data_IF_655744220079
#
_entry.id   IF_655744220079
#
_cell.length_a   1.000
_cell.length_b   1.000
_cell.length_c   1.000
_cell.angle_alpha   90.00
_cell.angle_beta   90.00
_cell.angle_gamma   90.00
#
_symmetry.space_group_name_H-M   'P 1'
#
loop_
_entity.id
_entity.type
_entity.pdbx_description
1 polymer ?
#
# COMPACT_ATOMS: atom_id res chain seq x y z
N UNK A 1 -4.48 17.53 8.42
CA UNK A 1 -5.21 15.89 8.22
C UNK A 1 -4.45 15.27 7.12
N UNK A 2 -3.72 13.89 7.31
CA UNK A 2 -2.92 13.44 5.90
C UNK A 2 -3.98 12.72 5.39
N UNK A 3 -3.97 12.92 4.17
CA UNK A 3 -4.39 12.31 2.88
C UNK A 3 -3.48 11.42 1.86
N UNK A 4 -3.95 10.33 1.50
CA UNK A 4 -3.33 9.22 1.20
C UNK A 4 -4.41 8.78 -0.16
N UNK A 5 -3.00 7.65 -0.88
CA UNK A 5 -4.52 7.18 -1.79
C UNK A 5 -3.80 5.51 -1.87
N UNK A 6 -4.62 4.68 -2.48
CA UNK A 6 -4.45 3.20 -2.32
C UNK A 6 -4.87 3.24 -3.78
N UNK A 7 -3.77 2.22 -4.58
CA UNK A 7 -4.21 2.05 -5.65
C UNK A 7 -4.56 0.41 -6.08
N UNK A 8 -6.09 0.62 -6.51
CA UNK A 8 -7.04 -0.98 -6.58
C UNK A 8 -6.90 -1.27 -8.08
N UNK A 9 -6.47 -2.67 -8.38
CA UNK A 9 -6.71 -3.01 -9.28
C UNK A 9 -7.44 -4.19 -8.89
N UNK A 10 -7.71 -4.64 -10.87
CA UNK A 10 -8.41 -5.64 -10.72
C UNK A 10 -7.86 -7.36 -10.48
N UNK A 11 -7.95 -8.19 -9.37
CA UNK A 11 -7.24 -9.21 -8.90
C UNK A 11 -5.99 -8.78 -8.08
N UNK A 12 -6.35 -7.43 -7.37
CA UNK A 12 -5.90 -7.25 -5.83
C UNK A 12 -6.70 -8.24 -4.30
N UNK A 13 -5.65 -8.16 -3.67
CA UNK A 13 -6.05 -9.14 -2.31
C UNK A 13 -6.69 -7.85 -1.59
N UNK A 14 -8.63 -8.36 -1.72
CA UNK A 14 -9.20 -7.80 -0.83
C UNK A 14 -8.88 -7.71 0.65
N UNK A 15 -8.67 -8.40 1.29
CA UNK A 15 -8.38 -8.05 2.52
C UNK A 15 -6.89 -7.15 2.90
N UNK A 16 -5.70 -7.16 2.21
CA UNK A 16 -4.80 -6.05 1.97
C UNK A 16 -5.25 -4.58 1.75
N UNK A 17 -6.22 -4.44 1.18
CA UNK A 17 -6.67 -3.21 0.58
C UNK A 17 -7.97 -2.61 0.97
N UNK A 18 -8.64 -3.55 1.65
CA UNK A 18 -9.68 -3.18 2.42
C UNK A 18 -9.85 -3.04 3.87
N UNK A 19 -8.85 -4.12 4.68
CA UNK A 19 -8.27 -3.72 5.67
C UNK A 19 -7.25 -2.27 6.38
N UNK A 20 -6.45 -1.83 4.84
CA UNK A 20 -5.81 -0.86 5.03
C UNK A 20 -6.89 0.40 5.26
N UNK A 21 -7.78 0.39 4.11
CA UNK A 21 -8.92 1.41 4.03
C UNK A 21 -9.78 1.59 5.39
N UNK A 22 -10.73 1.04 5.44
CA UNK A 22 -10.99 0.69 7.09
C UNK A 22 -10.28 1.10 7.68
N UNK A 23 -9.40 0.59 8.33
CA UNK A 23 -8.31 0.85 9.30
C UNK A 23 -7.74 3.19 9.40
N UNK A 24 -7.42 3.48 8.18
CA UNK A 24 -7.00 4.33 8.19
C UNK A 24 -8.34 5.25 8.46
N UNK A 25 -9.54 4.97 7.66
CA UNK A 25 -10.82 6.06 7.54
C UNK A 25 -11.03 6.37 9.46
N UNK A 26 -11.02 4.70 10.03
CA UNK A 26 -11.17 4.41 11.61
C UNK A 26 -10.56 5.47 12.42
N UNK A 27 -9.35 6.08 11.99
CA UNK A 27 -7.82 6.64 12.70
C UNK A 27 -8.34 8.14 11.86
N UNK A 28 -9.29 8.54 11.15
CA UNK A 28 -9.18 9.85 10.37
C UNK A 28 -8.71 10.08 9.41
N UNK A 29 -7.64 9.80 9.06
CA UNK A 29 -6.83 9.07 8.05
C UNK A 29 -7.98 9.31 6.71
N UNK A 30 -7.62 11.08 5.69
CA UNK A 30 -8.17 10.75 4.63
C UNK A 30 -7.96 9.53 3.26
N UNK A 31 -8.27 8.95 2.86
CA UNK A 31 -7.96 7.84 2.36
C UNK A 31 -8.64 7.89 0.96
N UNK A 32 -8.13 7.71 -0.08
CA UNK A 32 -9.33 7.56 -1.27
C UNK A 32 -8.53 6.38 -2.10
N UNK A 33 -9.63 5.21 -2.29
CA UNK A 33 -9.40 4.30 -3.27
C UNK A 33 -9.55 4.61 -4.72
N UNK A 34 -8.29 4.22 -5.35
CA UNK A 34 -8.11 4.52 -6.65
C UNK A 34 -8.24 3.46 -7.64
N UNK A 35 -9.69 3.01 -8.33
CA UNK A 35 -9.13 2.11 -9.15
C UNK A 35 -8.32 2.57 -10.67
N UNK A 36 -7.21 1.82 -10.72
CA UNK A 36 -6.50 2.03 -12.18
C UNK A 36 -7.03 1.20 -13.31
N UNK A 37 -8.49 0.73 -13.20
CA UNK A 37 -8.92 0.47 -14.36
C UNK A 37 -9.92 2.05 -14.62
N UNK A 38 -10.80 1.34 -15.92
CA UNK A 38 -11.71 1.83 -16.45
C UNK A 38 -13.05 1.82 -15.56
N UNK A 39 -13.48 1.21 -14.69
CA UNK A 39 -14.68 1.08 -13.67
C UNK A 39 -14.05 1.69 -12.76
N UNK A 40 -14.87 1.84 -11.77
CA UNK A 40 -15.22 2.10 -10.38
C UNK A 40 -15.03 1.14 -9.77
N UNK A 41 -16.16 -0.06 -10.11
CA UNK A 41 -16.24 -1.49 -9.67
C UNK A 41 -14.66 -2.24 -10.26
N UNK A 42 -14.17 -2.80 -8.84
CA UNK A 42 -12.90 -3.53 -8.85
C UNK A 42 -13.01 -4.66 -8.76
N UNK A 43 -12.88 -5.97 -9.15
CA UNK A 43 -12.77 -7.60 -8.84
C UNK A 43 -11.63 -7.69 -8.29
N UNK A 44 -11.78 -8.15 -7.43
CA UNK A 44 -10.38 -8.69 -6.47
C UNK A 44 -9.77 -10.31 -6.77
N UNK A 45 -8.70 -10.66 -6.29
CA UNK A 45 -8.36 -11.93 -6.60
C UNK A 45 -9.60 -12.83 -6.49
N UNK A 46 -9.95 -13.25 -5.35
CA UNK A 46 -11.30 -14.23 -4.99
C UNK A 46 -12.61 -13.98 -4.96
N UNK A 47 -12.29 -12.72 -6.39
CA UNK A 47 -14.20 -12.56 -7.12
C UNK A 47 -14.62 -11.88 -6.38
N UNK A 48 -14.52 -11.27 -4.68
CA UNK A 48 -14.86 -10.31 -4.69
C UNK A 48 -14.99 -8.80 -5.21
N UNK A 49 -16.09 -7.98 -5.38
CA UNK A 49 -16.63 -6.95 -6.28
C UNK A 49 -16.43 -5.64 -4.94
N UNK A 50 -16.03 -4.50 -4.73
CA UNK A 50 -15.97 -3.36 -4.37
C UNK A 50 -16.08 -2.39 -5.08
N UNK A 51 -16.44 -0.99 -4.73
CA UNK A 51 -16.39 0.13 -5.20
C UNK A 51 -15.18 0.95 -5.05
N UNK A 52 -14.86 1.40 -5.76
CA UNK A 52 -13.57 2.75 -5.43
C UNK A 52 -14.18 3.59 -5.49
N UNK A 53 -13.43 5.11 -4.84
CA UNK A 53 -13.99 6.17 -4.59
C UNK A 53 -14.08 6.75 -5.97
N UNK A 54 -12.70 6.47 -6.30
CA UNK A 54 -12.54 7.44 -7.66
C UNK A 54 -11.76 6.53 -8.97
N UNK A 55 -11.67 7.06 -10.30
CA UNK A 55 -10.71 6.73 -11.35
C UNK A 55 -9.62 7.21 -10.74
N UNK A 56 -8.37 6.92 -11.45
CA UNK A 56 -6.84 7.27 -10.68
C UNK A 56 -6.67 8.27 -11.94
N UNK A 57 -7.63 7.90 -13.10
CA UNK A 57 -6.97 9.14 -13.93
C UNK A 57 -8.23 10.46 -13.77
N UNK A 58 -9.12 10.73 -12.56
CA UNK A 58 -9.52 11.92 -12.32
C UNK A 58 -8.61 12.71 -11.35
N UNK A 59 -7.54 11.82 -10.61
CA UNK A 59 -6.77 11.96 -9.31
C UNK A 59 -5.36 12.71 -9.81
N UNK A 60 -4.67 13.60 -8.76
CA UNK A 60 -3.24 14.02 -9.70
C UNK A 60 -2.56 12.88 -7.69
N UNK A 61 -1.68 12.54 -7.86
CA UNK A 61 -0.73 11.96 -7.14
C UNK A 61 -0.26 12.61 -6.43
N UNK A 62 0.29 14.62 -7.45
CA UNK A 62 0.62 14.65 -6.39
C UNK A 62 0.00 15.51 -4.90
N UNK A 63 -1.71 15.43 -5.04
CA UNK A 63 -2.37 16.38 -3.76
C UNK A 63 -2.83 15.33 -3.24
N UNK A 64 -1.85 14.31 -2.71
CA UNK A 64 -1.38 12.73 -1.76
C UNK A 64 -0.38 12.92 -0.51
N UNK A 65 -0.30 12.78 0.41
CA UNK A 65 0.76 12.92 1.35
C UNK A 65 1.57 11.01 1.42
N UNK A 66 0.70 10.70 0.34
CA UNK A 66 1.50 9.17 0.29
C UNK A 66 0.58 8.14 -0.34
N UNK A 67 1.28 6.83 -1.19
CA UNK A 67 0.51 5.99 -1.94
C UNK A 67 0.24 4.58 -1.25
N UNK A 68 -0.30 3.99 -1.52
CA UNK A 68 -0.59 2.93 -0.93
C UNK A 68 -0.59 1.17 -2.03
N UNK A 69 -0.18 0.48 -2.26
CA UNK A 69 -0.13 -0.49 -2.92
C UNK A 69 -0.66 -2.24 -2.29
N UNK A 70 -1.55 -2.49 -2.33
CA UNK A 70 -2.37 -3.39 -1.85
C UNK A 70 -1.60 -4.78 -3.26
N UNK A 71 -1.35 -6.04 -2.41
CA UNK A 71 -0.84 -7.26 -3.16
C UNK A 71 -1.96 -8.29 -3.94
N UNK A 72 -1.73 -9.21 -3.81
CA UNK A 72 -2.69 -10.19 -4.71
C UNK A 72 -2.18 -10.31 -6.10
N UNK A 73 -2.59 -11.24 -6.98
CA UNK A 73 -2.31 -11.54 -8.25
C UNK A 73 -3.63 -11.89 -9.15
N UNK A 74 -3.42 -11.53 -10.15
CA UNK A 74 -2.42 -10.60 -10.98
C UNK A 74 -2.99 -9.24 -10.75
N UNK A 75 -3.62 -8.40 -9.32
CA UNK A 75 -3.53 -7.35 -9.31
C UNK A 75 -2.01 -6.30 -9.10
N UNK A 76 -1.02 -7.49 -8.32
CA UNK A 76 0.30 -6.18 -8.64
C UNK A 76 0.92 -6.39 -9.65
N UNK A 77 0.37 -7.35 -10.95
CA UNK A 77 1.04 -7.10 -12.11
C UNK A 77 0.66 -6.06 -13.01
N UNK A 78 -1.15 -6.02 -12.67
CA UNK A 78 -1.68 -4.92 -13.57
C UNK A 78 -1.03 -3.69 -12.58
N UNK A 79 -1.01 -3.40 -11.16
CA UNK A 79 -0.64 -2.15 -10.93
C UNK A 79 0.81 -2.05 -11.09
N UNK A 80 1.77 -2.79 -11.61
CA UNK A 80 3.35 -2.80 -12.18
C UNK A 80 3.47 -2.21 -13.93
N UNK A 81 2.27 -2.56 -14.16
CA UNK A 81 1.90 -2.36 -15.59
C UNK A 81 1.84 -1.28 -16.27
N UNK A 82 0.91 -0.54 -15.14
CA UNK A 82 -0.26 1.02 -15.02
C UNK A 82 1.39 1.97 -15.29
N UNK A 83 1.27 2.74 -16.05
CA UNK A 83 2.13 3.76 -16.37
C UNK A 83 1.96 5.30 -15.61
N UNK A 84 0.49 5.15 -14.96
CA UNK A 84 0.33 6.13 -14.23
C UNK A 84 0.59 5.90 -12.73
N UNK A 85 0.35 4.64 -12.29
CA UNK A 85 1.33 3.73 -10.99
C UNK A 85 2.54 4.47 -10.69
N UNK A 86 3.11 4.04 -12.39
CA UNK A 86 4.80 4.05 -12.12
C UNK A 86 5.09 5.52 -11.56
N UNK A 87 4.29 6.51 -12.66
CA UNK A 87 4.70 7.90 -12.53
C UNK A 87 4.24 8.28 -11.53
N UNK A 88 3.53 7.82 -10.82
CA UNK A 88 3.11 8.25 -9.08
C UNK A 88 3.75 8.01 -7.91
N UNK A 89 4.65 6.61 -8.57
CA UNK A 89 5.08 6.22 -7.36
C UNK A 89 6.48 7.18 -7.61
N UNK A 90 6.91 7.33 -8.63
CA UNK A 90 8.62 8.52 -8.93
C UNK A 90 7.91 9.38 -8.39
N UNK A 91 7.25 9.76 -8.52
CA UNK A 91 7.02 11.70 -8.44
C UNK A 91 6.69 11.55 -6.37
N UNK A 92 6.37 10.45 -5.94
CA UNK A 92 5.67 10.67 -4.28
C UNK A 92 7.31 10.16 -4.04
N UNK A 93 8.29 9.22 -4.46
CA UNK A 93 9.88 9.04 -3.88
C UNK A 93 10.75 10.10 -4.10
N UNK A 94 10.37 11.02 -5.14
CA UNK A 94 10.84 11.99 -5.11
C UNK A 94 10.40 13.23 -4.15
N UNK A 95 9.67 13.56 -3.91
CA UNK A 95 9.03 14.14 -3.00
C UNK A 95 9.42 13.79 -1.51
N UNK A 96 10.11 12.56 -1.37
CA UNK A 96 10.00 11.99 -0.23
C UNK A 96 8.56 11.60 0.67
N UNK A 97 7.64 11.62 0.14
CA UNK A 97 6.36 11.34 0.56
C UNK A 97 6.20 9.70 0.93
N UNK A 98 5.30 9.36 1.67
CA UNK A 98 4.89 7.84 1.86
C UNK A 98 4.78 7.06 0.90
N UNK A 99 5.46 5.76 0.67
CA UNK A 99 5.34 5.25 -0.18
C UNK A 99 4.88 3.48 0.90
N UNK A 100 3.69 2.91 0.55
CA UNK A 100 3.66 1.78 1.19
C UNK A 100 3.17 0.48 0.34
N UNK A 101 3.50 -0.48 0.69
CA UNK A 101 3.29 -1.49 -0.67
C UNK A 101 3.20 -2.99 0.13
N UNK A 102 2.76 -3.60 0.24
CA UNK A 102 2.03 -5.26 1.18
C UNK A 102 2.35 -6.48 -0.02
N UNK A 103 2.69 -7.83 0.56
CA UNK A 103 2.37 -8.84 -0.37
C UNK A 103 3.64 -8.80 -1.29
N UNK A 104 3.18 -9.20 -2.60
CA UNK A 104 3.75 -9.01 -3.74
C UNK A 104 3.56 -7.79 -4.18
N UNK A 105 3.57 -6.48 -4.16
CA UNK A 105 3.08 -5.50 -4.53
C UNK A 105 4.80 -4.81 -3.92
N UNK A 106 5.29 -5.33 -2.61
CA UNK A 106 6.63 -4.49 -2.47
C UNK A 106 8.00 -4.70 -3.79
N UNK A 107 7.53 -5.94 -4.25
CA UNK A 107 8.47 -6.01 -5.60
C UNK A 107 8.59 -5.16 -6.92
N UNK A 108 7.59 -4.49 -6.54
CA UNK A 108 6.93 -3.01 -7.73
C UNK A 108 8.49 -2.28 -7.53
N UNK A 109 8.48 -1.97 -5.90
CA UNK A 109 9.28 -0.97 -5.07
C UNK A 109 10.95 -1.34 -5.61
N UNK A 110 10.81 -2.77 -5.21
CA UNK A 110 12.36 -3.03 -5.65
C UNK A 110 12.80 -2.55 -7.41
N UNK A 111 12.00 -3.09 -8.32
CA UNK A 111 11.80 -3.61 -9.59
C UNK A 111 12.37 -1.39 -10.07
N UNK A 112 11.96 -0.92 -9.52
CA UNK A 112 11.67 0.63 -10.07
C UNK A 112 12.44 1.70 -9.25
N UNK A 113 13.08 1.03 -8.31
CA UNK A 113 14.68 1.70 -7.75
C UNK A 113 14.08 2.26 -6.20
N UNK A 114 12.72 2.31 -6.19
CA UNK A 114 12.20 3.05 -4.84
C UNK A 114 12.89 2.31 -3.14
N UNK A 115 12.87 1.16 -3.38
CA UNK A 115 13.28 0.24 -2.42
C UNK A 115 14.73 0.32 -2.25
N UNK A 116 15.73 0.78 -3.58
CA UNK A 116 17.15 0.61 -3.31
C UNK A 116 17.81 1.23 -2.37
N UNK A 117 18.80 0.25 -1.33
CA UNK A 117 19.15 1.12 -0.06
C UNK A 117 18.33 0.54 1.03
N UNK A 118 17.23 0.37 0.82
CA UNK A 118 15.67 0.34 2.31
C UNK A 118 16.13 -1.39 2.70
N UNK A 119 15.51 -1.08 3.82
CA UNK A 119 15.32 -2.10 4.97
C UNK A 119 14.05 -2.85 4.29
N UNK A 120 13.67 -3.62 3.66
CA UNK A 120 12.25 -4.29 3.03
C UNK A 120 11.78 -5.74 3.52
N UNK A 121 10.97 -5.99 3.08
CA UNK A 121 10.08 -7.29 3.24
C UNK A 121 8.83 -7.48 2.36
N UNK A 122 8.43 -8.61 2.00
CA UNK A 122 7.68 -9.41 0.90
C UNK A 122 6.90 -10.37 1.16
N UNK A 123 6.35 -10.82 0.46
CA UNK A 123 5.71 -12.07 0.22
C UNK A 123 6.90 -12.86 0.30
N UNK A 124 6.70 -14.16 0.46
CA UNK A 124 7.95 -15.61 0.00
C UNK A 124 7.72 -15.72 -1.10
N UNK A 125 8.82 -15.36 -1.97
CA UNK A 125 9.34 -16.28 -3.57
C UNK A 125 9.49 -14.35 -4.46
N UNK A 126 9.42 -13.59 -3.54
CA UNK A 126 9.52 -12.00 -4.29
C UNK A 126 11.16 -11.19 -3.96
N UNK A 127 11.82 -12.22 -3.35
CA UNK A 127 13.28 -11.63 -2.92
C UNK A 127 14.27 -11.22 -3.87
N UNK A 128 14.10 -11.62 -4.89
CA UNK A 128 14.64 -11.68 -6.24
C UNK A 128 14.67 -9.78 -6.81
N UNK A 129 13.75 -9.25 -6.21
CA UNK A 129 13.24 -8.30 -6.65
C UNK A 129 13.86 -7.11 -6.44
N UNK A 130 14.95 -6.95 -4.81
CA UNK A 130 15.54 -6.03 -3.92
C UNK A 130 17.14 -6.73 -4.03
N UNK A 131 17.77 -6.51 -5.61
CA UNK A 131 19.04 -6.78 -5.43
C UNK A 131 20.04 -5.81 -4.78
N UNK A 132 19.09 -4.41 -4.30
CA UNK A 132 20.01 -3.49 -3.94
C UNK A 132 19.19 -3.17 -2.41
N UNK A 133 18.77 -3.90 -1.61
CA UNK A 133 18.22 -3.48 -0.67
C UNK A 133 18.55 -4.15 0.83
N UNK A 134 18.30 -3.98 1.83
CA UNK A 134 18.64 -5.13 2.72
C UNK A 134 17.09 -6.01 3.11
N UNK A 135 16.72 -7.18 2.24
CA UNK A 135 15.73 -8.25 2.42
C UNK A 135 15.59 -8.67 3.77
N UNK A 136 14.78 -8.39 4.86
CA UNK A 136 14.17 -9.15 6.13
C UNK A 136 12.75 -10.35 5.92
N UNK A 137 12.44 -10.85 7.00
CA UNK A 137 11.11 -11.09 7.39
C UNK A 137 10.62 -11.07 8.16
N UNK A 138 10.44 -9.90 8.56
CA UNK A 138 9.72 -9.27 9.74
C UNK A 138 8.05 -9.09 9.23
N UNK A 139 7.09 -8.85 9.45
CA UNK A 139 5.37 -8.84 9.47
C UNK A 139 5.64 -7.86 8.34
N UNK A 140 5.95 -6.50 9.25
CA UNK A 140 6.49 -5.22 8.43
C UNK A 140 7.99 -4.32 8.85
N UNK A 141 8.02 -3.86 7.73
CA UNK A 141 9.59 -2.89 8.02
C UNK A 141 9.12 -1.60 7.23
N UNK A 142 9.09 -0.70 8.46
CA UNK A 142 9.60 1.08 8.08
C UNK A 142 10.59 1.43 7.81
N UNK A 143 11.35 1.56 7.13
CA UNK A 143 12.74 2.30 6.66
C UNK A 143 12.53 3.40 5.72
N UNK A 144 12.22 4.99 6.34
CA UNK A 144 12.36 6.68 6.24
C UNK A 144 10.74 6.57 5.89
N UNK A 145 10.86 7.11 4.43
CA UNK A 145 9.01 7.10 4.00
C UNK A 145 8.60 5.58 3.07
N UNK A 146 9.25 4.77 2.88
CA UNK A 146 8.98 3.22 2.86
C UNK A 146 8.34 1.80 4.15
N UNK A 147 7.18 1.71 3.68
CA UNK A 147 6.60 0.88 4.57
C UNK A 147 5.98 -0.48 3.69
N UNK A 148 6.67 -1.46 4.09
CA UNK A 148 6.78 -2.97 3.57
C UNK A 148 5.85 -3.56 4.37
N UNK A 149 5.18 -5.02 3.83
CA UNK A 149 5.06 -5.93 4.98
C UNK A 149 4.62 -7.10 3.86
N UNK A 150 4.25 -8.61 4.48
CA UNK A 150 4.31 -9.64 3.89
C UNK A 150 3.19 -10.38 3.30
N UNK A 151 1.72 -10.13 4.03
CA UNK A 151 0.70 -10.72 2.99
C UNK A 151 -0.92 -10.51 3.86
N UNK A 152 -1.57 -11.14 3.69
CA UNK A 152 -2.54 -10.72 3.88
C UNK A 152 -3.05 -10.83 5.90
N UNK A 153 -2.54 -11.84 6.60
CA UNK A 153 -2.14 -11.95 7.48
C UNK A 153 -1.60 -11.17 8.45
N UNK A 154 -0.87 -10.23 7.89
CA UNK A 154 0.15 -8.68 8.41
C UNK A 154 -0.85 -7.49 7.83
N UNK A 155 -1.82 -7.23 7.36
CA UNK A 155 -2.77 -6.41 7.06
C UNK A 155 -3.05 -5.29 7.72
N UNK A 156 -3.34 -5.55 9.50
CA UNK A 156 -3.53 -4.56 10.34
C UNK A 156 -2.23 -3.98 10.97
N UNK A 157 -1.11 -5.04 11.01
CA UNK A 157 -0.09 -4.65 11.75
C UNK A 157 0.62 -3.53 10.43
N UNK A 158 0.14 -3.79 9.35
CA UNK A 158 0.62 -3.02 8.27
C UNK A 158 -0.02 -1.61 7.90
N UNK A 159 -1.53 -1.70 8.53
CA UNK A 159 -2.42 -0.51 8.64
C UNK A 159 -1.89 0.89 9.81
N UNK A 160 -1.85 -0.27 10.97
CA UNK A 160 -1.13 0.33 12.44
C UNK A 160 0.12 0.95 11.83
N UNK A 161 1.40 0.33 11.30
CA UNK A 161 2.35 1.37 10.95
C UNK A 161 2.23 2.53 10.03
N UNK A 162 1.35 1.81 9.00
CA UNK A 162 0.95 3.36 8.33
C UNK A 162 0.49 4.61 9.62
N UNK A 163 -0.29 4.50 9.82
CA UNK A 163 -0.82 5.29 11.48
C UNK A 163 -0.07 5.98 12.21
N UNK A 164 0.67 4.76 12.37
CA UNK A 164 2.55 5.51 13.48
C UNK A 164 2.91 6.14 12.90
N UNK A 165 3.28 6.19 11.22
CA UNK A 165 3.87 7.28 10.01
C UNK A 165 3.07 8.35 9.83
N UNK A 166 2.14 8.66 9.79
CA UNK A 166 0.82 9.43 9.56
C UNK A 166 0.74 10.40 10.85
N UNK A 167 0.11 9.85 11.63
CA UNK A 167 0.12 10.40 13.04
C UNK A 167 0.94 10.83 14.34
N UNK A 168 1.22 9.64 14.42
CA UNK A 168 1.70 8.63 15.89
C UNK A 168 1.92 7.19 16.20
N UNK A 169 2.46 6.31 17.28
CA UNK A 169 2.50 5.52 17.85
C UNK A 169 1.42 5.37 18.86
N UNK A 170 0.90 6.55 19.65
CA UNK A 170 -0.15 6.78 20.34
C UNK A 170 -1.30 5.87 19.60
N UNK A 171 -1.51 6.97 18.15
CA UNK A 171 -2.79 6.82 17.83
C UNK A 171 -3.13 5.26 16.94
N UNK A 172 -1.61 4.72 17.02
CA UNK A 172 -1.99 3.36 15.95
C UNK A 172 -1.86 2.10 17.13
N UNK A 173 -1.46 2.56 18.70
CA UNK A 173 -1.68 1.79 20.00
C UNK A 173 -3.28 2.08 20.14
N UNK A 174 -3.87 3.18 20.09
CA UNK A 174 -5.11 3.65 20.61
C UNK A 174 -6.13 2.79 19.34
N UNK A 175 -5.75 2.58 17.61
CA UNK A 175 -6.38 2.03 17.18
C UNK A 175 -6.34 0.64 17.38
N UNK A 176 -5.30 -0.26 17.34
CA UNK A 176 -5.13 -1.32 18.16
C UNK A 176 -6.39 -1.67 18.97
N UNK A 177 -6.17 -0.89 20.08
CA UNK A 177 -7.11 -1.29 20.97
C UNK A 177 -8.75 -1.31 20.72
N UNK A 178 -8.98 -0.59 20.11
CA UNK A 178 -10.41 -0.13 19.34
C UNK A 178 -11.21 -1.10 18.64
N UNK A 179 -10.07 -1.67 17.73
CA UNK A 179 -10.57 -2.95 16.96
C UNK A 179 -10.18 -4.00 17.43
N UNK A 180 -10.11 -4.34 18.78
CA UNK A 180 -9.82 -5.47 19.67
C UNK A 180 -8.40 -6.57 18.86
N UNK A 181 -7.55 -5.90 18.42
CA UNK A 181 -6.38 -6.59 17.45
C UNK A 181 -5.06 -7.05 18.89
N UNK A 182 -5.35 -6.34 19.70
CA UNK A 182 -4.21 -6.93 20.51
C UNK A 182 -4.40 -6.04 22.11
#
# INVERSE_FOLDING_TARGET
MSKVAIFMADGCEEIEGLTVVDILRRAGVKIDMLSIGDSLNVTGAHGIQFRADYLMTDKNSDDYDGVILPGGMPGTTNLEKNTLVQSALKKQFSAGKLIAAICAAPSILGKNGVANGKKVTSYPGFEDAFPRSTYVTDSVVTDGNVITSRGMGTAIDFALAIIEYLISSDAAEDMAKNIMYK
#
